data_IF_179013436008
#
_entry.id   IF_179013436008
#
_cell.length_a   1.000
_cell.length_b   1.000
_cell.length_c   1.000
_cell.angle_alpha   90.00
_cell.angle_beta   90.00
_cell.angle_gamma   90.00
#
_symmetry.space_group_name_H-M   'P 1'
#
loop_
_entity.id
_entity.type
_entity.pdbx_description
1 polymer ?
#
# COMPACT_ATOMS: atom_id res chain seq x y z
N UNK A 1 -43.03 -36.60 2.61
CA UNK A 1 -43.38 -36.25 4.46
C UNK A 1 -41.62 -35.19 3.77
N UNK A 2 -41.41 -34.25 4.48
CA UNK A 2 -40.24 -33.05 4.03
C UNK A 2 -39.73 -32.90 5.66
N UNK A 3 -38.77 -33.54 6.00
CA UNK A 3 -38.40 -32.90 7.41
C UNK A 3 -36.80 -32.45 7.61
N UNK A 4 -36.39 -31.77 8.12
CA UNK A 4 -35.00 -30.87 8.36
C UNK A 4 -34.46 -31.45 9.48
N UNK A 5 -33.16 -31.88 9.49
CA UNK A 5 -32.30 -32.66 9.68
C UNK A 5 -31.22 -31.54 10.51
N UNK A 6 -31.43 -31.46 11.43
CA UNK A 6 -29.99 -30.58 12.60
C UNK A 6 -28.93 -31.33 13.28
N UNK A 7 -29.42 -32.81 13.15
CA UNK A 7 -28.17 -33.57 13.89
C UNK A 7 -27.87 -35.08 12.99
N UNK A 8 -27.23 -35.62 12.95
CA UNK A 8 -26.93 -37.38 12.37
C UNK A 8 -27.66 -37.85 12.88
N UNK A 9 -28.77 -38.35 11.79
CA UNK A 9 -30.20 -39.04 12.35
C UNK A 9 -30.23 -40.87 12.09
N UNK A 10 -30.07 -41.78 12.31
CA UNK A 10 -30.57 -42.62 12.06
C UNK A 10 -31.86 -43.09 11.70
N UNK A 11 -32.65 -43.65 10.62
CA UNK A 11 -34.02 -43.74 10.16
C UNK A 11 -34.09 -45.27 9.35
N UNK A 12 -35.00 -45.78 9.22
CA UNK A 12 -35.39 -47.09 8.63
C UNK A 12 -36.70 -46.33 7.77
N UNK A 13 -37.03 -47.41 6.72
CA UNK A 13 -38.22 -47.26 6.20
C UNK A 13 -39.18 -48.59 6.77
N UNK A 14 -40.21 -48.29 7.20
CA UNK A 14 -41.41 -49.35 7.71
C UNK A 14 -42.48 -49.15 6.04
N UNK A 15 -42.89 -50.27 5.47
CA UNK A 15 -43.95 -50.40 4.76
C UNK A 15 -44.62 -51.26 5.22
N UNK A 16 -46.02 -51.05 5.23
CA UNK A 16 -47.33 -51.49 5.60
C UNK A 16 -48.14 -51.86 4.23
N UNK A 17 -48.40 -53.02 4.13
CA UNK A 17 -49.25 -52.95 2.95
C UNK A 17 -50.91 -53.29 3.68
N UNK A 18 -51.90 -52.97 2.56
CA UNK A 18 -53.56 -52.67 3.48
C UNK A 18 -53.78 -53.68 4.05
N UNK A 19 -53.22 -54.85 3.94
CA UNK A 19 -53.80 -56.33 5.04
C UNK A 19 -52.83 -55.99 6.78
N UNK A 20 -52.38 -54.94 6.31
CA UNK A 20 -51.40 -54.54 7.74
C UNK A 20 -49.99 -55.93 8.01
N UNK A 21 -49.61 -56.34 6.28
CA UNK A 21 -48.33 -56.99 6.57
C UNK A 21 -47.25 -55.82 6.09
N UNK A 22 -46.08 -56.12 7.24
CA UNK A 22 -44.77 -55.51 7.78
C UNK A 22 -44.01 -55.81 6.72
N UNK A 23 -42.82 -54.99 6.69
CA UNK A 23 -41.39 -55.43 6.18
C UNK A 23 -40.67 -56.02 7.77
N UNK A 24 -40.34 -57.29 7.13
CA UNK A 24 -39.36 -58.22 8.71
C UNK A 24 -38.28 -57.24 8.55
N UNK A 25 -37.26 -57.08 7.49
CA UNK A 25 -36.50 -56.16 7.34
C UNK A 25 -36.16 -54.69 7.56
N UNK A 26 -35.93 -54.24 8.59
CA UNK A 26 -35.44 -52.44 8.59
C UNK A 26 -34.17 -52.47 8.32
N UNK A 27 -33.86 -51.51 7.16
CA UNK A 27 -32.46 -51.54 6.95
C UNK A 27 -32.13 -49.79 7.52
N UNK A 28 -31.47 -49.68 8.42
CA UNK A 28 -31.36 -48.94 9.20
C UNK A 28 -30.12 -47.54 8.41
N UNK A 29 -30.97 -46.71 8.01
CA UNK A 29 -29.77 -45.72 6.94
C UNK A 29 -29.70 -44.27 7.56
N UNK A 30 -28.34 -44.12 7.65
CA UNK A 30 -27.81 -42.87 8.79
C UNK A 30 -27.56 -41.82 7.28
N UNK A 31 -28.42 -40.56 7.96
CA UNK A 31 -28.35 -39.34 7.58
C UNK A 31 -27.35 -38.19 8.08
N UNK A 32 -26.25 -38.05 7.63
CA UNK A 32 -25.05 -37.41 8.38
C UNK A 32 -25.42 -35.71 7.83
N UNK A 33 -25.56 -34.88 8.65
CA UNK A 33 -25.50 -33.43 8.93
C UNK A 33 -24.10 -32.76 8.38
N UNK A 34 -23.69 -32.34 7.56
CA UNK A 34 -22.46 -31.55 7.20
C UNK A 34 -22.96 -30.40 7.55
N UNK A 35 -22.13 -29.51 8.85
CA UNK A 35 -21.87 -28.52 9.40
C UNK A 35 -21.00 -27.20 8.34
N UNK A 36 -22.61 -26.48 8.07
CA UNK A 36 -21.93 -25.17 7.30
C UNK A 36 -21.01 -24.30 8.17
N UNK A 37 -19.68 -23.91 7.50
CA UNK A 37 -18.88 -23.05 8.60
C UNK A 37 -19.40 -21.60 7.95
N UNK A 38 -18.41 -20.18 8.43
CA UNK A 38 -18.87 -19.25 8.54
C UNK A 38 -17.66 -18.92 6.50
N UNK A 39 -18.03 -17.88 6.14
CA UNK A 39 -17.29 -17.75 5.07
C UNK A 39 -15.94 -16.74 5.51
N UNK A 40 -15.08 -16.94 4.72
CA UNK A 40 -13.63 -16.45 5.18
C UNK A 40 -13.44 -14.89 4.02
N UNK A 41 -12.67 -13.88 4.35
CA UNK A 41 -12.14 -12.72 3.56
C UNK A 41 -10.59 -12.22 3.84
N UNK A 42 -10.33 -12.07 3.21
CA UNK A 42 -8.65 -11.68 3.17
C UNK A 42 -8.47 -10.33 1.66
N UNK A 43 -8.06 -9.84 2.16
CA UNK A 43 -7.28 -8.28 1.51
C UNK A 43 -5.95 -8.10 1.51
N UNK A 44 -5.95 -8.18 -0.01
CA UNK A 44 -4.28 -8.13 -0.32
C UNK A 44 -3.81 -6.42 -1.06
N UNK A 45 -5.07 -5.96 -1.21
CA UNK A 45 -4.79 -4.62 -1.60
C UNK A 45 -6.08 -3.85 -1.25
N UNK A 46 -6.30 -2.51 -1.01
CA UNK A 46 -5.25 -2.05 0.17
C UNK A 46 -5.42 -3.33 1.65
N UNK A 47 -4.19 -3.40 1.79
CA UNK A 47 -4.17 -3.89 3.03
C UNK A 47 -3.60 -2.95 4.90
N UNK A 48 -3.80 -1.60 4.04
CA UNK A 48 -3.67 -0.45 5.08
C UNK A 48 -4.34 0.66 4.68
N UNK A 49 -4.82 1.84 5.22
CA UNK A 49 -5.51 2.81 5.08
C UNK A 49 -4.77 3.21 4.01
N UNK A 50 -5.64 3.54 2.89
CA UNK A 50 -5.61 4.26 1.66
C UNK A 50 -5.44 5.51 1.21
N UNK A 51 -4.68 5.87 0.18
CA UNK A 51 -4.40 7.39 0.74
C UNK A 51 -4.90 7.67 -1.21
N UNK A 52 -5.71 8.17 -1.22
CA UNK A 52 -6.48 8.95 -2.41
C UNK A 52 -5.38 9.73 -3.44
N UNK A 53 -4.51 9.61 -4.21
CA UNK A 53 -3.61 10.09 -5.38
C UNK A 53 -4.62 10.97 -6.34
N UNK A 54 -3.79 11.30 -7.40
CA UNK A 54 -4.43 11.79 -8.57
C UNK A 54 -5.90 10.89 -9.17
N UNK A 55 -5.46 9.81 -9.14
CA UNK A 55 -7.09 8.58 -9.96
C UNK A 55 -7.93 8.44 -8.23
N UNK A 56 -8.98 8.93 -8.08
CA UNK A 56 -9.65 8.94 -7.08
C UNK A 56 -10.08 7.17 -7.42
N UNK A 57 -9.72 6.17 -8.04
CA UNK A 57 -9.79 5.12 -8.10
C UNK A 57 -9.02 4.33 -6.80
N UNK A 58 -9.90 3.45 -6.03
CA UNK A 58 -9.16 1.97 -5.24
C UNK A 58 -9.44 1.33 -5.90
N UNK A 59 -8.06 0.53 -5.81
CA UNK A 59 -7.95 -0.96 -6.26
C UNK A 59 -7.82 -1.51 -5.04
N UNK A 60 -8.89 -3.11 -5.00
CA UNK A 60 -8.64 -3.55 -4.18
C UNK A 60 -9.05 -5.20 -4.53
N UNK A 61 -8.00 -5.65 -4.11
CA UNK A 61 -7.69 -6.95 -4.35
C UNK A 61 -8.10 -8.03 -3.55
N UNK A 62 -9.18 -8.81 -3.41
CA UNK A 62 -9.03 -10.16 -1.96
C UNK A 62 -9.54 -11.10 -2.68
N UNK A 63 -9.41 -12.47 -1.73
CA UNK A 63 -9.88 -13.64 -1.48
C UNK A 63 -11.09 -13.97 -0.69
N UNK A 64 -12.25 -14.91 -1.27
CA UNK A 64 -13.15 -15.74 -0.38
C UNK A 64 -13.24 -16.86 -0.37
N UNK A 65 -13.55 -17.47 0.83
CA UNK A 65 -13.33 -18.63 0.30
C UNK A 65 -14.64 -19.26 1.93
N UNK A 66 -15.86 -20.11 1.03
CA UNK A 66 -16.55 -20.81 2.04
C UNK A 66 -17.08 -21.75 1.43
N UNK A 67 -17.68 -23.29 2.16
CA UNK A 67 -17.78 -23.97 1.88
C UNK A 67 -18.58 -24.59 0.98
N UNK A 68 -19.93 -24.32 1.01
CA UNK A 68 -21.15 -24.04 -0.17
C UNK A 68 -21.35 -22.76 -1.15
N UNK A 69 -20.55 -21.91 -0.72
CA UNK A 69 -20.49 -20.69 -1.87
C UNK A 69 -21.62 -19.51 -1.19
N UNK A 70 -21.81 -18.33 -2.09
CA UNK A 70 -22.31 -17.17 -1.31
C UNK A 70 -22.86 -16.38 -1.41
N UNK A 71 -23.72 -15.98 -0.83
CA UNK A 71 -25.17 -15.05 -1.44
C UNK A 71 -25.00 -13.96 -2.16
N UNK A 72 -24.16 -13.18 -1.14
CA UNK A 72 -23.75 -11.70 -1.65
C UNK A 72 -22.31 -11.21 -0.84
N UNK A 73 -21.78 -10.03 -1.30
CA UNK A 73 -20.53 -9.37 -0.62
C UNK A 73 -20.98 -7.80 -0.90
N UNK A 74 -20.83 -7.03 0.23
CA UNK A 74 -20.76 -5.33 0.06
C UNK A 74 -19.68 -5.19 0.56
N UNK A 75 -19.06 -3.48 0.15
CA UNK A 75 -18.31 -2.64 1.01
C UNK A 75 -19.50 -1.73 1.80
N UNK A 76 -18.82 -1.39 2.89
CA UNK A 76 -19.40 -0.53 3.93
C UNK A 76 -18.77 0.61 4.27
N UNK A 77 -19.06 1.53 3.85
CA UNK A 77 -18.31 3.07 4.21
C UNK A 77 -19.20 3.70 4.76
N UNK A 78 -18.71 5.16 5.23
CA UNK A 78 -19.16 6.35 6.19
C UNK A 78 -18.12 7.29 5.96
N UNK A 79 -18.05 8.45 5.78
CA UNK A 79 -17.49 9.84 6.37
C UNK A 79 -17.47 10.24 7.44
N UNK A 80 -16.24 10.27 7.89
CA UNK A 80 -15.64 10.53 9.16
C UNK A 80 -14.93 11.67 9.48
N UNK A 81 -14.56 12.63 8.14
CA UNK A 81 -14.32 13.85 7.99
C UNK A 81 -14.90 14.26 6.32
N UNK A 82 -15.27 15.72 6.44
CA UNK A 82 -15.42 16.32 5.32
C UNK A 82 -14.87 17.16 4.62
N UNK A 83 -13.89 17.71 3.56
CA UNK A 83 -13.69 18.87 2.67
C UNK A 83 -14.61 19.82 2.63
N UNK A 84 -16.16 19.61 3.04
CA UNK A 84 -17.07 20.62 2.43
C UNK A 84 -18.21 19.74 2.03
N UNK A 85 -18.00 18.95 1.14
CA UNK A 85 -18.93 18.29 0.16
C UNK A 85 -19.59 16.98 0.91
N UNK A 86 -19.09 16.34 1.60
CA UNK A 86 -19.74 14.87 1.99
C UNK A 86 -20.39 15.20 3.07
N UNK A 87 -21.24 14.46 3.62
CA UNK A 87 -22.75 14.55 4.90
C UNK A 87 -21.02 13.50 5.78
N UNK A 88 -20.75 14.04 6.85
CA UNK A 88 -20.33 12.95 8.08
C UNK A 88 -21.31 12.71 8.80
N UNK A 89 -21.42 10.93 8.57
CA UNK A 89 -22.35 9.80 9.30
C UNK A 89 -22.06 9.27 10.39
N UNK A 90 -22.90 8.67 11.35
CA UNK A 90 -22.59 7.58 12.32
C UNK A 90 -22.87 6.52 11.65
N UNK A 91 -23.86 6.62 10.05
CA UNK A 91 -24.18 5.44 9.87
C UNK A 91 -23.87 4.71 8.93
N UNK A 92 -23.39 3.43 8.23
CA UNK A 92 -22.80 3.17 7.07
C UNK A 92 -23.34 2.90 5.84
N UNK A 93 -23.13 3.68 5.10
CA UNK A 93 -23.76 3.48 3.62
C UNK A 93 -22.71 1.53 2.79
N UNK A 94 -23.75 1.29 2.14
CA UNK A 94 -23.54 0.26 1.54
C UNK A 94 -23.46 0.24 0.07
N UNK A 95 -22.19 -0.69 -0.76
CA UNK A 95 -22.05 -0.37 -1.77
C UNK A 95 -21.83 -1.83 -2.20
N UNK A 96 -22.37 -2.60 -3.07
CA UNK A 96 -22.48 -3.69 -3.84
C UNK A 96 -21.49 -4.28 -4.48
N UNK A 97 -21.08 -5.62 -4.26
CA UNK A 97 -20.06 -6.10 -5.17
C UNK A 97 -20.52 -7.21 -5.48
N UNK A 98 -19.57 -7.57 -6.76
CA UNK A 98 -20.27 -9.21 -7.43
C UNK A 98 -19.58 -9.84 -7.12
N UNK A 99 -19.96 -11.03 -6.79
CA UNK A 99 -19.37 -12.21 -6.29
C UNK A 99 -20.46 -13.36 -7.04
N UNK A 100 -19.83 -14.60 -7.92
CA UNK A 100 -20.03 -15.33 -8.27
C UNK A 100 -20.54 -16.67 -7.09
N UNK A 101 -21.90 -17.09 -6.98
CA UNK A 101 -22.86 -17.49 -5.68
C UNK A 101 -22.34 -19.10 -5.70
N UNK A 102 -21.77 -19.95 -6.97
CA UNK A 102 -21.97 -21.24 -6.59
C UNK A 102 -20.07 -21.35 -6.63
N UNK A 103 -19.11 -20.44 -6.59
CA UNK A 103 -17.69 -20.94 -6.38
C UNK A 103 -17.19 -21.00 -5.05
N UNK A 104 -16.71 -22.21 -4.38
CA UNK A 104 -16.63 -22.03 -3.32
C UNK A 104 -14.95 -21.06 -3.01
N UNK A 105 -13.98 -20.99 -3.61
CA UNK A 105 -12.97 -20.00 -3.68
C UNK A 105 -12.83 -19.07 -4.52
N UNK A 106 -12.78 -17.76 -4.49
CA UNK A 106 -12.32 -16.60 -5.38
C UNK A 106 -11.70 -15.78 -5.26
N UNK A 107 -10.85 -15.13 -6.19
CA UNK A 107 -10.14 -14.08 -6.04
C UNK A 107 -10.78 -13.38 -6.82
N UNK A 108 -10.84 -11.86 -6.26
CA UNK A 108 -11.24 -11.06 -6.63
C UNK A 108 -10.73 -9.47 -6.59
N UNK A 109 -10.91 -9.17 -8.11
CA UNK A 109 -10.19 -7.58 -8.24
C UNK A 109 -11.38 -6.43 -8.79
N UNK A 110 -11.22 -5.55 -8.18
CA UNK A 110 -12.33 -4.20 -8.35
C UNK A 110 -11.46 -2.86 -8.23
N UNK A 111 -12.09 -1.78 -9.10
CA UNK A 111 -11.61 -0.98 -8.56
C UNK A 111 -12.96 0.13 -8.15
N UNK A 112 -12.65 0.62 -7.60
CA UNK A 112 -13.87 1.58 -6.64
C UNK A 112 -13.42 2.79 -7.23
N UNK A 113 -14.42 3.48 -7.61
CA UNK A 113 -14.32 5.02 -7.77
C UNK A 113 -15.44 5.77 -6.54
N UNK A 114 -14.17 6.11 -6.43
CA UNK A 114 -14.52 6.94 -4.37
C UNK A 114 -15.21 7.97 -5.08
N UNK A 115 -15.43 8.87 -6.31
CA UNK A 115 -16.41 9.85 -5.99
C UNK A 115 -17.64 9.18 -6.32
N UNK A 116 -17.58 8.20 -7.23
CA UNK A 116 -18.89 7.67 -7.06
C UNK A 116 -19.85 7.30 -6.12
N UNK A 117 -19.13 7.37 -4.50
CA UNK A 117 -19.50 6.96 -3.42
C UNK A 117 -19.57 8.63 -3.05
N UNK A 118 -18.93 9.70 -3.32
CA UNK A 118 -19.58 11.26 -2.86
C UNK A 118 -17.86 11.44 -2.39
N UNK A 119 -17.36 10.47 -2.31
CA UNK A 119 -15.60 11.17 -1.83
C UNK A 119 -15.10 12.28 -2.51
N UNK A 120 -14.93 13.92 -2.58
CA UNK A 120 -14.28 14.37 -2.90
C UNK A 120 -13.38 15.03 -1.70
N UNK A 121 -11.73 15.74 -2.51
CA UNK A 121 -10.34 16.67 -1.53
C UNK A 121 -10.98 16.86 -0.07
N UNK A 122 -10.55 16.89 0.89
CA UNK A 122 -10.40 16.98 1.85
C UNK A 122 -11.26 15.91 2.53
N UNK A 123 -11.95 14.56 2.09
CA UNK A 123 -12.90 14.40 2.78
C UNK A 123 -11.92 12.75 3.32
N UNK A 124 -12.46 11.73 4.47
CA UNK A 124 -11.94 10.84 5.05
C UNK A 124 -12.79 10.09 5.15
N UNK A 125 -12.84 8.55 4.89
CA UNK A 125 -14.04 7.37 5.18
C UNK A 125 -13.45 6.41 5.87
N UNK A 126 -13.94 6.04 6.09
CA UNK A 126 -14.19 4.29 7.05
C UNK A 126 -14.45 3.72 6.19
N UNK A 127 -14.30 2.86 5.49
CA UNK A 127 -15.09 1.36 5.03
C UNK A 127 -14.43 0.22 5.52
N UNK A 128 -15.20 -1.60 5.30
CA UNK A 128 -15.20 -2.29 5.28
C UNK A 128 -15.84 -3.22 4.19
N UNK A 129 -14.86 -4.57 4.27
CA UNK A 129 -16.40 -5.65 3.42
C UNK A 129 -16.93 -6.58 4.63
N UNK A 130 -17.61 -7.11 3.60
CA UNK A 130 -18.81 -8.34 4.24
C UNK A 130 -18.81 -8.94 3.33
N UNK A 131 -18.79 -9.76 3.63
CA UNK A 131 -19.21 -11.20 2.50
C UNK A 131 -20.33 -12.58 3.56
N UNK A 132 -21.08 -12.84 2.63
CA UNK A 132 -21.85 -13.62 3.22
C UNK A 132 -22.18 -15.02 2.10
N UNK A 133 -22.76 -16.26 3.28
CA UNK A 133 -22.08 -17.77 2.59
C UNK A 133 -23.95 -17.54 2.07
N UNK A 134 -24.34 -18.93 1.62
CA UNK A 134 -25.48 -19.55 0.73
C UNK A 134 -26.44 -19.97 1.52
N UNK A 135 -25.96 -19.83 3.22
CA UNK A 135 -27.10 -20.97 4.17
C UNK A 135 -28.74 -20.74 4.11
N UNK A 136 -29.58 -21.28 3.16
CA UNK A 136 -30.55 -21.23 2.99
C UNK A 136 -31.34 -22.07 3.92
N UNK A 137 -30.49 -22.91 5.00
CA UNK A 137 -31.20 -23.77 6.04
C UNK A 137 -31.28 -23.10 7.58
N UNK A 138 -30.74 -22.35 8.22
CA UNK A 138 -29.96 -21.47 9.43
C UNK A 138 -29.92 -20.46 9.12
N UNK A 139 -29.87 -19.76 7.86
CA UNK A 139 -29.87 -18.00 7.46
C UNK A 139 -28.19 -18.04 7.45
N UNK A 140 -28.04 -16.87 6.17
CA UNK A 140 -26.61 -16.23 5.80
C UNK A 140 -25.75 -16.22 6.99
N UNK A 141 -24.41 -16.74 7.13
CA UNK A 141 -23.58 -16.41 8.28
C UNK A 141 -22.97 -15.20 7.29
N UNK A 142 -21.94 -14.54 7.95
CA UNK A 142 -21.09 -13.50 7.44
C UNK A 142 -20.00 -13.81 7.77
N UNK A 143 -18.87 -12.94 7.16
CA UNK A 143 -17.53 -12.45 7.76
C UNK A 143 -17.25 -11.13 7.32
N UNK A 144 -16.58 -10.29 7.83
CA UNK A 144 -15.87 -8.77 8.00
C UNK A 144 -14.67 -8.30 7.90
N UNK A 145 -14.19 -7.72 7.16
CA UNK A 145 -12.68 -7.59 7.41
C UNK A 145 -12.90 -6.44 8.61
N UNK A 146 -11.54 -5.88 9.16
CA UNK A 146 -10.88 -5.09 9.45
C UNK A 146 -11.78 -3.85 9.02
N UNK A 147 -11.86 -2.55 10.05
CA UNK A 147 -12.13 -1.19 8.99
C UNK A 147 -11.03 -0.63 8.80
N UNK A 148 -10.80 -0.12 7.18
CA UNK A 148 -9.80 0.38 6.86
C UNK A 148 -10.04 2.28 6.88
N UNK A 149 -9.42 3.06 6.63
CA UNK A 149 -9.36 4.35 6.17
C UNK A 149 -9.54 4.65 4.61
N UNK A 150 -10.09 5.76 3.85
CA UNK A 150 -9.60 6.21 2.68
C UNK A 150 -9.63 7.66 2.84
N UNK A 151 -8.54 8.56 2.29
CA UNK A 151 -8.04 9.37 2.63
C UNK A 151 -7.79 10.29 1.50
N UNK A 152 -8.48 11.35 1.11
CA UNK A 152 -8.15 12.39 -0.10
C UNK A 152 -7.53 13.92 0.09
N UNK A 153 -6.61 13.65 0.10
CA UNK A 153 -5.96 14.92 0.63
C UNK A 153 -6.45 16.26 0.13
N UNK A 154 -6.41 17.40 0.61
CA UNK A 154 -6.49 18.43 -0.19
C UNK A 154 -5.33 18.73 -1.68
N UNK A 155 -5.80 19.88 -2.25
CA UNK A 155 -4.66 19.95 -3.17
C UNK A 155 -3.57 21.09 -1.91
N UNK A 156 -3.93 21.72 -1.26
CA UNK A 156 -3.05 22.47 -0.09
C UNK A 156 -2.33 21.54 0.38
N UNK A 157 -2.70 20.50 0.76
CA UNK A 157 -2.46 19.41 1.50
C UNK A 157 -1.08 18.54 0.95
N UNK A 158 -1.34 18.90 -0.19
CA UNK A 158 -0.33 17.68 -0.98
C UNK A 158 0.20 18.79 -1.73
N UNK A 159 0.04 20.00 -1.27
CA UNK A 159 1.21 21.21 -1.93
C UNK A 159 2.45 21.30 -0.68
N UNK A 160 1.78 21.39 0.66
CA UNK A 160 3.03 21.08 1.97
C UNK A 160 3.51 19.98 1.69
N UNK A 161 3.12 18.91 1.68
CA UNK A 161 3.79 17.45 1.47
C UNK A 161 5.10 17.72 0.48
N UNK A 162 4.54 17.97 -0.39
CA UNK A 162 5.76 18.35 -1.87
C UNK A 162 6.92 19.12 -1.64
N UNK A 163 6.18 20.51 -0.95
CA UNK A 163 7.34 21.57 -0.27
C UNK A 163 8.00 21.48 0.29
N UNK A 164 7.10 20.55 1.47
CA UNK A 164 8.72 19.70 2.61
C UNK A 164 9.18 19.18 2.18
N UNK A 165 8.85 17.99 1.20
CA UNK A 165 9.80 16.62 0.92
C UNK A 165 11.15 18.32 -0.04
N UNK A 166 10.88 18.77 -0.88
CA UNK A 166 11.63 19.94 -1.64
C UNK A 166 12.71 20.46 -0.70
N UNK A 167 11.93 21.22 0.32
CA UNK A 167 12.91 21.94 1.33
C UNK A 167 14.17 20.06 1.65
N UNK A 168 13.61 19.56 2.37
CA UNK A 168 14.31 18.31 2.95
C UNK A 168 15.93 18.03 1.82
N UNK A 169 15.34 17.62 0.54
CA UNK A 169 16.18 17.60 -0.42
C UNK A 169 17.10 18.89 -0.77
N UNK A 170 16.84 20.07 -0.72
CA UNK A 170 17.25 21.61 -0.88
C UNK A 170 18.50 21.62 0.52
N UNK A 171 18.20 20.84 1.63
CA UNK A 171 19.03 21.01 2.59
C UNK A 171 20.17 19.89 2.86
N UNK A 172 19.67 18.63 2.33
CA UNK A 172 20.48 17.84 1.78
C UNK A 172 21.71 18.32 0.93
N UNK A 173 21.32 18.99 -0.26
CA UNK A 173 22.11 19.42 -1.14
C UNK A 173 23.06 20.00 -0.56
N UNK A 174 22.58 21.50 0.20
CA UNK A 174 23.43 22.27 0.89
C UNK A 174 24.03 21.90 1.63
N UNK A 175 24.23 20.63 2.58
CA UNK A 175 25.01 20.37 3.20
C UNK A 175 25.88 19.82 2.41
N UNK A 176 25.81 18.95 1.63
CA UNK A 176 26.37 17.80 0.40
C UNK A 176 27.45 19.36 0.18
N UNK A 177 26.97 19.97 -0.77
CA UNK A 177 28.08 20.86 -1.38
C UNK A 177 29.12 22.04 -0.13
N UNK A 178 28.63 22.07 1.01
CA UNK A 178 29.59 22.46 1.95
C UNK A 178 30.45 21.38 2.73
N UNK A 179 30.11 19.80 2.45
CA UNK A 179 31.42 18.78 2.33
C UNK A 179 32.42 18.77 1.70
N UNK A 180 31.74 19.10 0.72
CA UNK A 180 32.65 18.72 -0.86
C UNK A 180 33.43 20.30 -1.03
N UNK A 181 33.12 21.53 -0.64
CA UNK A 181 33.92 22.92 -0.82
C UNK A 181 35.24 22.88 0.74
N UNK A 182 34.82 21.53 1.76
CA UNK A 182 35.85 21.13 3.01
C UNK A 182 36.62 20.37 2.06
N UNK A 183 35.99 19.35 1.89
CA UNK A 183 37.03 18.16 0.87
C UNK A 183 38.00 18.69 -0.47
N UNK A 184 37.60 19.43 -0.81
CA UNK A 184 38.29 20.43 -2.26
C UNK A 184 39.77 21.31 -1.14
N UNK A 185 39.20 21.83 -0.22
CA UNK A 185 40.40 22.80 1.06
C UNK A 185 40.93 21.66 1.28
N UNK A 186 40.89 20.55 2.07
CA UNK A 186 41.68 19.33 2.35
C UNK A 186 42.74 18.84 1.29
N UNK A 187 42.16 18.53 0.19
CA UNK A 187 43.01 17.84 -0.87
C UNK A 187 44.02 19.25 -1.52
N UNK A 188 43.77 20.34 -1.26
CA UNK A 188 44.30 21.58 -1.74
C UNK A 188 45.31 21.62 -1.04
N UNK A 189 45.20 21.90 0.64
CA UNK A 189 46.10 21.57 1.42
C UNK A 189 47.41 20.43 1.13
N UNK A 190 46.70 19.40 1.34
CA UNK A 190 47.58 18.13 0.83
C UNK A 190 48.46 17.99 -0.61
N UNK A 191 47.95 18.48 -1.29
CA UNK A 191 48.79 18.72 -2.58
C UNK A 191 49.86 19.40 -2.12
N UNK A 192 49.92 20.47 -1.20
CA UNK A 192 50.66 21.51 -1.32
C UNK A 192 51.97 21.06 -0.19
N UNK A 193 51.19 19.68 1.40
CA UNK A 193 52.31 19.22 0.70
C UNK A 193 52.98 18.09 0.69
N UNK A 194 52.50 17.55 -0.31
CA UNK A 194 52.75 16.11 -1.69
C UNK A 194 54.03 17.33 -2.28
N UNK A 195 53.91 18.61 -2.75
CA UNK A 195 54.61 18.81 -3.18
C UNK A 195 56.20 19.25 -2.59
N UNK A 196 55.87 19.51 -1.14
CA UNK A 196 57.03 20.85 -0.40
C UNK A 196 57.60 19.39 0.39
N UNK A 197 57.27 18.15 0.23
CA UNK A 197 57.95 16.89 1.26
C UNK A 197 58.00 15.81 0.34
N UNK A 198 59.31 14.98 0.24
CA UNK A 198 59.58 13.83 -0.62
C UNK A 198 59.17 12.56 -0.37
N UNK A 199 58.21 12.14 0.52
CA UNK A 199 57.89 11.26 1.40
C UNK A 199 56.66 11.72 2.46
N UNK A 200 55.42 10.84 2.20
CA UNK A 200 54.46 11.37 3.07
C UNK A 200 54.52 10.85 4.52
N UNK A 201 54.56 10.87 5.60
CA UNK A 201 54.53 10.53 7.11
C UNK A 201 52.82 9.55 6.78
N UNK A 202 53.23 8.91 8.09
CA UNK A 202 52.04 7.94 8.02
C UNK A 202 50.57 8.60 8.36
N UNK A 203 50.78 9.52 9.20
CA UNK A 203 49.64 10.30 9.16
C UNK A 203 49.24 10.81 8.09
N UNK A 204 49.93 11.72 7.14
CA UNK A 204 49.28 11.79 5.81
C UNK A 204 48.58 10.72 5.60
N UNK A 205 48.94 9.53 5.04
CA UNK A 205 48.93 8.48 4.87
C UNK A 205 47.15 8.59 4.80
N UNK A 206 46.89 8.43 6.41
CA UNK A 206 45.78 7.95 6.77
C UNK A 206 44.82 9.17 6.90
N UNK A 207 45.33 10.37 6.53
CA UNK A 207 44.42 11.94 6.25
C UNK A 207 44.19 11.57 4.81
N UNK A 208 44.70 11.03 3.94
CA UNK A 208 44.71 10.95 2.94
C UNK A 208 43.50 9.90 2.18
N UNK A 209 43.79 8.47 3.06
CA UNK A 209 42.47 7.40 2.91
C UNK A 209 41.30 7.84 3.50
N UNK A 210 41.22 8.72 4.97
CA UNK A 210 39.96 9.82 5.77
C UNK A 210 39.22 10.04 4.39
N UNK A 211 40.19 10.83 3.25
CA UNK A 211 39.32 11.62 2.39
C UNK A 211 38.84 10.90 1.59
N UNK A 212 39.60 10.25 0.85
CA UNK A 212 39.09 8.85 0.05
C UNK A 212 37.72 8.57 0.32
N UNK A 213 37.77 7.86 1.64
CA UNK A 213 36.29 7.26 2.16
C UNK A 213 35.14 8.37 2.17
N UNK A 214 35.61 9.85 2.37
CA UNK A 214 34.26 10.84 2.97
C UNK A 214 34.49 10.79 1.23
N UNK A 215 35.32 11.11 0.51
CA UNK A 215 34.73 11.59 -0.75
C UNK A 215 33.75 9.81 -1.70
N UNK A 216 33.88 8.75 -1.29
CA UNK A 216 33.11 7.86 -1.70
C UNK A 216 31.86 7.72 -0.84
N UNK A 217 31.70 7.84 0.19
CA UNK A 217 30.44 8.46 1.17
C UNK A 217 29.82 9.75 0.25
N UNK A 218 30.40 10.71 0.11
CA UNK A 218 29.46 11.82 -0.63
C UNK A 218 29.08 11.19 -1.86
N UNK A 219 29.64 10.79 -3.08
CA UNK A 219 29.20 10.14 -4.08
C UNK A 219 27.91 9.62 -3.82
N UNK A 220 28.01 8.55 -2.80
CA UNK A 220 27.01 7.62 -2.70
C UNK A 220 25.75 8.21 -1.94
N UNK A 221 25.55 9.38 -1.42
CA UNK A 221 24.63 10.10 -0.91
C UNK A 221 24.32 11.42 -1.79
N UNK A 222 25.39 11.62 -2.57
CA UNK A 222 24.77 12.68 -3.77
C UNK A 222 23.32 11.95 -5.04
N UNK A 223 24.16 10.57 -5.29
CA UNK A 223 23.41 9.27 -5.99
C UNK A 223 21.77 9.41 -5.22
N UNK A 224 21.94 9.12 -3.82
CA UNK A 224 20.62 8.66 -3.31
C UNK A 224 20.12 10.17 -3.56
N UNK A 225 20.09 11.21 -3.63
CA UNK A 225 19.56 12.43 -3.45
C UNK A 225 19.60 12.79 -4.87
N UNK A 226 19.79 12.59 -6.24
CA UNK A 226 19.68 12.50 -7.46
C UNK A 226 18.62 12.01 -7.46
N UNK A 227 18.65 10.42 -6.95
CA UNK A 227 17.26 9.66 -7.60
C UNK A 227 16.03 9.68 -6.25
N UNK A 228 16.19 10.50 -5.33
CA UNK A 228 14.94 11.03 -4.40
C UNK A 228 14.38 12.47 -5.30
N UNK A 229 15.36 12.91 -6.01
CA UNK A 229 14.97 14.60 -6.62
C UNK A 229 14.24 14.31 -8.23
N UNK A 230 14.68 13.30 -8.88
CA UNK A 230 14.13 12.58 -9.57
C UNK A 230 12.84 12.31 -9.87
N UNK A 231 12.51 11.61 -8.44
CA UNK A 231 11.14 11.30 -8.00
C UNK A 231 10.10 11.94 -7.94
N UNK A 232 10.69 12.84 -7.26
CA UNK A 232 9.96 14.25 -6.59
C UNK A 232 9.73 15.18 -8.13
N UNK A 233 10.40 14.61 -8.63
CA UNK A 233 10.27 15.65 -10.46
C UNK A 233 9.31 15.36 -11.27
N UNK A 234 9.35 13.75 -11.50
CA UNK A 234 8.19 12.86 -11.83
C UNK A 234 6.64 13.50 -11.59
N UNK A 235 6.56 13.53 -10.09
CA UNK A 235 5.32 13.72 -9.36
C UNK A 235 5.07 15.28 -9.77
N UNK A 236 5.81 15.73 -10.08
CA UNK A 236 5.50 17.52 -9.93
C UNK A 236 4.97 17.78 -11.27
N UNK A 237 6.28 17.00 -12.22
CA UNK A 237 5.48 17.38 -13.58
C UNK A 237 4.30 17.17 -14.15
N UNK A 238 4.27 15.71 -13.64
CA UNK A 238 2.47 15.36 -13.76
C UNK A 238 1.66 16.48 -13.22
N UNK A 239 1.98 16.55 -11.86
CA UNK A 239 0.95 17.52 -11.18
C UNK A 239 0.64 19.46 -11.28
N UNK A 240 2.06 19.72 -12.52
CA UNK A 240 2.03 21.05 -13.09
C UNK A 240 2.69 21.74 -11.49
N UNK A 241 3.49 21.39 -10.65
CA UNK A 241 3.82 21.55 -9.33
C UNK A 241 5.12 22.07 -8.96
N UNK A 242 5.90 22.15 -9.86
CA UNK A 242 7.57 22.40 -10.03
C UNK A 242 7.66 23.74 -9.32
N UNK A 243 8.15 24.32 -8.61
CA UNK A 243 8.71 26.01 -8.38
C UNK A 243 9.74 25.95 -9.10
N UNK A 244 9.47 27.34 -9.27
CA UNK A 244 10.73 28.15 -10.28
C UNK A 244 12.22 27.65 -9.38
N UNK A 245 12.42 27.60 -7.91
CA UNK A 245 13.04 27.77 -7.50
C UNK A 245 13.82 25.94 -7.05
N UNK A 246 12.87 25.32 -7.20
CA UNK A 246 13.08 23.57 -7.25
C UNK A 246 14.36 23.39 -8.61
N UNK A 247 13.46 24.00 -9.81
CA UNK A 247 14.44 23.77 -10.82
C UNK A 247 15.83 24.61 -11.10
N UNK A 248 15.79 25.64 -10.33
CA UNK A 248 17.00 26.43 -10.04
C UNK A 248 17.99 25.90 -9.43
N UNK A 249 17.45 25.12 -8.62
CA UNK A 249 18.53 24.06 -7.17
C UNK A 249 19.40 22.75 -7.84
N UNK A 250 17.74 22.02 -8.86
CA UNK A 250 18.32 21.02 -9.85
C UNK A 250 19.37 21.33 -10.61
N UNK A 251 19.44 22.66 -11.31
CA UNK A 251 20.29 23.20 -12.40
C UNK A 251 21.93 23.12 -11.27
N UNK A 252 21.75 23.65 -10.32
CA UNK A 252 23.09 23.67 -9.25
C UNK A 252 23.70 22.48 -8.87
N UNK A 253 23.02 21.56 -8.66
CA UNK A 253 22.97 20.47 -8.47
C UNK A 253 23.83 19.79 -9.88
N UNK A 254 23.20 19.55 -11.18
CA UNK A 254 23.69 19.34 -12.10
C UNK A 254 25.05 19.98 -12.43
N UNK A 255 25.08 20.90 -12.23
CA UNK A 255 26.56 21.51 -12.67
C UNK A 255 27.58 21.06 -11.48
N UNK A 256 27.15 21.27 -10.12
CA UNK A 256 28.23 20.30 -9.09
C UNK A 256 28.31 19.20 -9.38
N UNK A 257 27.90 18.00 -10.01
CA UNK A 257 28.15 16.94 -10.39
C UNK A 257 29.26 16.73 -11.55
N UNK A 258 28.77 17.65 -12.52
CA UNK A 258 30.22 18.01 -13.47
C UNK A 258 31.39 18.50 -13.17
N UNK A 259 31.26 18.86 -12.02
CA UNK A 259 32.50 19.42 -11.51
C UNK A 259 33.23 18.41 -10.63
N UNK A 260 32.23 17.39 -10.02
CA UNK A 260 32.87 16.22 -9.35
C UNK A 260 33.52 15.27 -10.20
N UNK A 261 32.88 15.20 -11.25
CA UNK A 261 33.05 14.26 -12.57
C UNK A 261 34.56 14.54 -12.85
N UNK A 262 35.29 15.52 -12.68
CA UNK A 262 36.21 16.33 -13.36
C UNK A 262 37.74 15.37 -12.93
N UNK A 263 38.49 14.97 -14.09
CA UNK A 263 39.40 13.85 -13.90
C UNK A 263 40.64 14.19 -13.35
N UNK A 264 40.86 15.57 -12.87
CA UNK A 264 41.86 16.19 -12.20
C UNK A 264 41.48 15.47 -10.20
N UNK A 265 40.54 15.12 -10.10
CA UNK A 265 40.22 14.97 -8.83
C UNK A 265 40.44 12.80 -8.53
N UNK A 266 40.64 12.60 -9.79
CA UNK A 266 40.45 11.38 -10.27
C UNK A 266 42.05 11.02 -10.22
N UNK A 267 42.85 11.41 -10.77
CA UNK A 267 43.87 11.47 -10.85
C UNK A 267 44.86 11.53 -9.35
N UNK A 268 44.35 12.49 -8.56
CA UNK A 268 44.59 12.69 -7.23
C UNK A 268 44.00 11.21 -6.14
N UNK A 269 43.27 10.32 -6.92
CA UNK A 269 42.67 9.33 -5.99
C UNK A 269 44.02 8.02 -6.36
#
# INVERSE_FOLDING_TARGET
>A
VTRRLLLNTDYFISLVSPDQIENIDTVTYRATVVQDRFPSIYVFSPNNDFLVDLDPNMPLDLEIADDFGFSKMALFYRFVKSGGTSEVSAEYRQYALTVEQSQCLQQLGYNIDLTSLGMSEGDELEYYLKVWDNDGVSGPKAASTAVFKAVYPTLAAKYEEVTAEQEEVIDELSELKKTSESLKDDYRKMQEKMLQQKQLSFDDKKEVQRMVDEHKKMLEQLQQTQEKFEETKEQLQENQMISEQALEKYDELNEFLEELENPEIEKLL
#
